data_IF_945512675972
#
_entry.id   IF_945512675972
#
_cell.length_a   1.000
_cell.length_b   1.000
_cell.length_c   1.000
_cell.angle_alpha   90.00
_cell.angle_beta   90.00
_cell.angle_gamma   90.00
#
_symmetry.space_group_name_H-M   'P 1'
#
loop_
_entity.id
_entity.type
_entity.pdbx_description
1 polymer ?
#
# COMPACT_ATOMS: atom_id res chain seq x y z
N UNK A 1 -12.56 21.97 -11.44
CA UNK A 1 -11.53 20.75 -10.78
C UNK A 1 -12.73 19.36 -11.30
N UNK A 2 -13.96 19.30 -10.55
CA UNK A 2 -14.63 18.21 -11.28
C UNK A 2 -14.59 17.12 -12.13
N UNK A 3 -14.90 18.09 -12.94
CA UNK A 3 -14.62 17.42 -14.72
C UNK A 3 -13.21 16.98 -14.95
N UNK A 4 -11.94 17.54 -14.13
CA UNK A 4 -10.89 17.13 -14.57
C UNK A 4 -10.27 15.75 -13.60
N UNK A 5 -10.80 15.78 -12.39
CA UNK A 5 -10.59 14.67 -12.06
C UNK A 5 -11.94 13.26 -12.11
N UNK A 6 -13.00 13.66 -12.73
CA UNK A 6 -14.09 12.79 -13.98
C UNK A 6 -12.78 12.12 -15.32
N UNK A 7 -12.25 12.93 -15.80
CA UNK A 7 -11.49 12.92 -17.17
C UNK A 7 -10.11 12.22 -15.91
N UNK A 8 -9.79 12.44 -15.01
CA UNK A 8 -8.28 11.59 -14.86
C UNK A 8 -8.85 9.94 -14.46
N UNK A 9 -10.14 9.77 -13.72
CA UNK A 9 -10.21 8.61 -13.43
C UNK A 9 -10.49 7.72 -14.35
N UNK A 10 -11.22 8.56 -15.37
CA UNK A 10 -11.63 7.96 -16.57
C UNK A 10 -10.64 6.96 -17.48
N UNK A 11 -9.32 7.44 -17.32
CA UNK A 11 -7.94 7.03 -17.90
C UNK A 11 -7.24 5.45 -17.03
N UNK A 12 -7.80 5.39 -15.88
CA UNK A 12 -7.24 4.53 -15.29
C UNK A 12 -7.34 2.96 -15.81
N UNK A 13 -8.03 3.14 -16.33
CA UNK A 13 -8.27 1.40 -17.31
C UNK A 13 -7.40 0.65 -18.24
N UNK A 14 -6.23 2.57 -18.48
CA UNK A 14 -5.83 2.19 -19.50
C UNK A 14 -4.08 1.99 -19.26
N UNK A 15 -3.95 1.99 -17.38
CA UNK A 15 -2.66 2.04 -17.15
C UNK A 15 -2.31 0.75 -16.28
N UNK A 16 -0.40 0.61 -16.77
CA UNK A 16 -0.45 -0.42 -16.11
C UNK A 16 1.13 0.20 -15.45
N UNK A 17 0.32 -0.27 -14.10
CA UNK A 17 1.19 -0.38 -12.62
C UNK A 17 1.86 -1.70 -12.01
N UNK A 18 3.10 -1.59 -11.40
CA UNK A 18 4.10 -2.40 -11.15
C UNK A 18 3.97 -1.98 -9.58
N UNK A 19 3.51 -3.08 -8.89
CA UNK A 19 4.06 -3.05 -7.49
C UNK A 19 4.86 -3.66 -7.03
N UNK A 20 5.73 -2.99 -6.32
CA UNK A 20 6.72 -4.34 -5.92
C UNK A 20 6.87 -3.95 -3.89
N UNK A 21 6.93 -5.19 -3.53
CA UNK A 21 7.52 -4.58 -1.75
C UNK A 21 6.99 -6.09 -1.34
N UNK A 22 6.53 -6.17 0.04
CA UNK A 22 6.20 -6.97 1.02
C UNK A 22 4.80 -7.67 0.75
N UNK A 23 4.44 -9.28 0.22
CA UNK A 23 3.78 -9.64 -0.26
C UNK A 23 3.20 -10.28 0.69
N UNK A 24 1.74 -10.10 1.39
CA UNK A 24 0.91 -10.75 2.87
C UNK A 24 -0.15 -11.54 1.88
N UNK A 25 -0.96 -12.76 2.64
CA UNK A 25 -1.77 -13.07 2.64
C UNK A 25 -2.53 -12.82 4.48
N UNK A 26 -3.52 -12.21 4.28
CA UNK A 26 -4.69 -11.70 4.88
C UNK A 26 -5.33 -12.87 5.44
N UNK A 27 -5.33 -13.27 6.57
CA UNK A 27 -6.36 -14.52 6.56
C UNK A 27 -7.19 -14.39 7.91
N UNK A 28 -8.43 -14.75 7.89
CA UNK A 28 -10.10 -14.41 9.18
C UNK A 28 -10.34 -15.99 9.05
N UNK A 29 -10.34 -16.21 10.35
CA UNK A 29 -10.57 -16.79 11.16
C UNK A 29 -11.89 -16.68 11.87
N UNK A 30 -13.26 -17.01 11.83
CA UNK A 30 -14.19 -16.56 12.11
C UNK A 30 -14.87 -17.88 12.47
N UNK A 31 -15.14 -17.63 14.04
CA UNK A 31 -15.65 -18.09 15.42
C UNK A 31 -16.97 -17.49 16.32
N UNK A 32 -17.20 -19.02 16.55
CA UNK A 32 -18.28 -18.70 17.76
C UNK A 32 -16.90 -18.65 19.24
N UNK A 33 -17.62 -18.25 20.51
CA UNK A 33 -17.12 -18.30 21.44
C UNK A 33 -18.34 -18.65 22.70
N UNK A 34 -17.92 -19.96 22.56
CA UNK A 34 -19.11 -20.06 23.71
C UNK A 34 -18.46 -20.78 25.20
N UNK A 35 -17.34 -21.18 25.49
CA UNK A 35 -16.64 -21.48 26.99
C UNK A 35 -15.27 -20.82 26.69
N UNK A 36 -14.69 -21.30 27.84
CA UNK A 36 -13.32 -21.26 28.27
C UNK A 36 -12.37 -22.70 28.20
N UNK A 37 -11.31 -22.65 27.62
CA UNK A 37 -10.68 -23.73 27.55
C UNK A 37 -10.43 -24.72 29.39
N UNK A 38 -10.93 -26.37 29.31
CA UNK A 38 -10.82 -26.67 30.40
C UNK A 38 -8.73 -26.78 31.09
N UNK A 39 -8.23 -26.34 30.23
CA UNK A 39 -6.85 -26.65 29.72
C UNK A 39 -5.67 -25.36 30.40
N UNK A 40 -6.86 -24.64 30.03
CA UNK A 40 -5.72 -23.05 30.37
C UNK A 40 -7.28 -21.84 30.50
N UNK A 41 -6.82 -20.79 31.26
CA UNK A 41 -7.48 -19.02 30.87
C UNK A 41 -7.81 -18.52 30.10
N UNK A 42 -8.33 -19.37 28.35
CA UNK A 42 -8.32 -18.44 27.30
C UNK A 42 -9.90 -19.47 26.59
N UNK A 43 -10.34 -18.40 25.79
CA UNK A 43 -10.98 -18.62 25.10
C UNK A 43 -11.31 -19.78 23.96
N UNK A 44 -12.09 -20.81 23.85
CA UNK A 44 -12.24 -21.53 22.86
C UNK A 44 -13.06 -20.91 21.80
N UNK A 45 -12.65 -20.88 20.34
CA UNK A 45 -12.78 -20.44 19.44
C UNK A 45 -13.82 -21.50 18.37
N UNK A 46 -14.75 -21.85 18.50
CA UNK A 46 -15.65 -23.07 17.23
C UNK A 46 -15.47 -22.31 15.94
N UNK A 47 -14.58 -22.41 15.04
CA UNK A 47 -14.60 -21.90 13.55
C UNK A 47 -15.68 -22.31 12.69
N UNK A 48 -16.25 -21.11 12.71
CA UNK A 48 -17.67 -21.03 11.24
C UNK A 48 -16.82 -21.00 9.90
N UNK A 49 -16.03 -20.25 9.45
CA UNK A 49 -15.28 -19.74 8.25
C UNK A 49 -14.21 -19.21 8.40
N UNK A 50 -13.15 -19.31 7.41
CA UNK A 50 -11.92 -19.15 6.83
C UNK A 50 -12.63 -17.99 5.61
N UNK A 51 -11.85 -16.99 5.61
CA UNK A 51 -11.55 -16.08 4.71
C UNK A 51 -10.01 -15.62 4.25
N UNK A 52 -9.86 -15.58 2.99
CA UNK A 52 -8.50 -14.68 2.75
C UNK A 52 -8.80 -13.61 1.75
N UNK A 53 -7.63 -12.90 2.10
CA UNK A 53 -7.27 -11.38 1.54
C UNK A 53 -6.06 -11.12 1.26
N UNK A 54 -5.83 -10.35 -0.14
CA UNK A 54 -4.17 -9.66 -0.37
C UNK A 54 -4.01 -8.72 0.79
N UNK A 55 -2.86 -8.76 1.39
CA UNK A 55 -2.46 -7.98 2.39
C UNK A 55 -1.14 -7.68 1.93
N UNK A 56 -0.84 -6.14 3.12
CA UNK A 56 0.86 -5.48 2.34
C UNK A 56 0.56 -4.81 0.66
N UNK A 57 2.01 -5.26 0.14
CA UNK A 57 2.14 -4.86 -1.13
C UNK A 57 1.23 -5.28 -2.37
N UNK A 58 0.35 -6.72 -2.21
CA UNK A 58 -0.30 -6.92 -2.65
C UNK A 58 -2.60 -6.54 -2.00
N UNK A 59 -1.77 -6.05 -1.15
CA UNK A 59 -3.18 -5.75 -1.35
C UNK A 59 -2.67 -3.81 -1.98
N UNK A 60 -2.33 -3.28 -2.14
CA UNK A 60 -2.11 -2.42 -2.78
C UNK A 60 -1.95 -2.47 -4.39
N UNK A 61 -1.95 -3.80 -4.90
CA UNK A 61 -1.91 -3.78 -6.49
C UNK A 61 -3.84 -4.64 -6.55
N UNK A 62 -4.04 -5.14 -5.50
CA UNK A 62 -5.62 -5.67 -5.40
C UNK A 62 -6.26 -3.94 -5.14
N UNK A 63 -6.44 -3.20 -4.52
CA UNK A 63 -6.60 -1.90 -4.85
C UNK A 63 -6.55 -1.03 -6.23
N UNK A 64 -5.51 -1.59 -7.14
CA UNK A 64 -5.12 -0.97 -8.33
C UNK A 64 -5.86 -1.22 -9.46
N UNK A 65 -6.05 -2.94 -9.04
CA UNK A 65 -7.06 -3.76 -10.14
C UNK A 65 -8.35 -3.50 -10.03
N UNK A 66 -9.00 -3.14 -8.42
CA UNK A 66 -10.21 -2.41 -8.39
C UNK A 66 -10.51 -0.97 -8.90
N UNK A 67 -9.55 -0.60 -9.30
CA UNK A 67 -9.58 0.42 -9.98
C UNK A 67 -9.28 0.78 -11.60
N UNK A 68 -9.71 -0.90 -11.79
CA UNK A 68 -9.67 -1.40 -13.58
C UNK A 68 -7.80 -1.21 -14.12
N UNK A 69 -6.96 -0.80 -13.56
CA UNK A 69 -5.63 -0.59 -13.97
C UNK A 69 -5.31 -2.10 -13.99
N UNK A 70 -4.28 -2.55 -15.20
CA UNK A 70 -3.34 -3.60 -15.47
C UNK A 70 -2.25 -3.24 -14.46
N UNK A 71 -2.30 -4.85 -13.54
CA UNK A 71 -1.24 -4.56 -12.65
C UNK A 71 -0.23 -5.89 -12.73
N UNK A 72 1.05 -5.26 -12.04
CA UNK A 72 2.02 -6.28 -12.41
C UNK A 72 2.88 -6.52 -11.03
N UNK A 73 2.55 -7.31 -10.18
CA UNK A 73 3.42 -7.98 -8.71
C UNK A 73 4.40 -8.21 -9.04
N UNK A 74 5.39 -7.66 -8.13
CA UNK A 74 6.75 -7.85 -8.02
C UNK A 74 7.38 -8.01 -6.41
N UNK A 75 7.89 -9.66 -5.85
CA UNK A 75 8.37 -9.80 -4.64
C UNK A 75 8.35 -11.01 -4.02
N UNK A 76 8.09 -11.25 -3.03
CA UNK A 76 8.47 -13.21 -2.67
C UNK A 76 7.31 -13.45 -2.13
N UNK A 77 7.53 -14.87 -2.21
CA UNK A 77 6.39 -15.83 -1.68
C UNK A 77 7.08 -17.00 -0.84
N UNK A 78 6.84 -17.75 0.02
CA UNK A 78 6.95 -19.13 0.57
C UNK A 78 6.69 -19.95 -0.31
N UNK A 79 7.30 -21.47 0.54
CA UNK A 79 6.87 -22.33 -0.49
C UNK A 79 5.86 -23.01 0.35
N UNK A 80 5.01 -22.84 0.47
CA UNK A 80 4.26 -23.26 1.21
C UNK A 80 2.68 -23.18 0.73
N UNK A 81 1.73 -23.89 1.99
CA UNK A 81 0.28 -24.10 1.51
C UNK A 81 -0.50 -22.40 1.45
N UNK A 82 -0.07 -21.38 2.17
CA UNK A 82 -0.29 -19.74 1.92
C UNK A 82 0.00 -19.15 0.57
N UNK A 83 0.72 -19.61 0.14
CA UNK A 83 1.39 -19.53 -1.49
C UNK A 83 -0.10 -19.51 -2.16
N UNK A 84 -0.70 -20.78 -1.89
CA UNK A 84 -0.89 -21.29 -3.28
C UNK A 84 -2.55 -20.48 -3.20
N UNK A 85 -3.40 -20.43 -1.68
CA UNK A 85 -3.98 -19.13 -1.37
C UNK A 85 -3.95 -17.89 -2.18
N UNK A 86 -2.49 -17.25 -1.88
CA UNK A 86 -2.34 -15.98 -2.23
C UNK A 86 -2.50 -16.05 -4.25
N UNK A 87 -1.90 -16.83 -4.22
CA UNK A 87 -1.83 -16.40 -5.95
C UNK A 87 -2.95 -17.20 -6.76
N UNK A 88 -3.99 -17.93 -6.07
CA UNK A 88 -5.48 -18.01 -6.15
C UNK A 88 -5.91 -16.40 -6.15
N UNK A 89 -6.10 -15.83 -4.93
CA UNK A 89 -6.46 -14.47 -4.56
C UNK A 89 -6.31 -13.11 -5.74
N UNK A 90 -4.65 -13.80 -6.25
CA UNK A 90 -4.46 -12.68 -6.73
C UNK A 90 -4.66 -12.96 -8.08
N UNK A 91 -4.87 -13.62 -8.91
CA UNK A 91 -5.69 -14.63 -10.01
C UNK A 91 -6.86 -14.24 -10.42
N UNK A 92 -7.65 -14.23 -9.46
CA UNK A 92 -9.07 -13.79 -9.42
C UNK A 92 -9.16 -12.21 -9.18
N UNK A 93 -8.33 -11.30 -9.35
CA UNK A 93 -8.07 -10.28 -9.61
C UNK A 93 -7.68 -9.43 -10.95
N UNK A 94 -7.53 -10.60 -11.65
CA UNK A 94 -6.33 -10.35 -13.13
C UNK A 94 -5.03 -9.66 -12.26
N UNK A 95 -4.15 -9.91 -12.06
CA UNK A 95 -3.27 -9.50 -10.88
C UNK A 95 -1.83 -10.22 -12.03
N UNK A 96 -0.77 -9.64 -12.77
CA UNK A 96 -0.12 -10.82 -13.16
C UNK A 96 1.01 -11.18 -12.05
N UNK A 97 1.45 -12.29 -11.85
CA UNK A 97 2.40 -12.74 -10.96
C UNK A 97 3.78 -12.85 -11.10
N UNK A 98 4.20 -12.57 -12.97
CA UNK A 98 5.28 -13.21 -13.41
C UNK A 98 6.27 -12.43 -12.57
N UNK A 99 6.37 -11.73 -11.51
CA UNK A 99 7.82 -11.04 -11.29
C UNK A 99 7.34 -11.32 -10.10
N UNK A 100 6.65 -12.49 -9.33
CA UNK A 100 6.68 -13.25 -7.93
C UNK A 100 7.94 -13.96 -7.73
N UNK A 101 8.53 -14.73 -7.18
CA UNK A 101 9.64 -15.11 -6.83
C UNK A 101 9.40 -16.27 -5.52
N UNK A 102 9.86 -17.43 -5.73
CA UNK A 102 9.49 -18.39 -4.59
C UNK A 102 11.13 -18.23 -3.31
N UNK A 103 11.06 -18.03 -2.29
CA UNK A 103 11.90 -18.13 -0.97
C UNK A 103 11.60 -19.08 -0.08
N UNK A 104 12.50 -20.33 -0.97
CA UNK A 104 12.17 -21.90 0.09
C UNK A 104 12.83 -21.26 1.57
N UNK A 105 13.45 -20.04 2.22
CA UNK A 105 14.33 -20.15 3.39
C UNK A 105 13.31 -19.06 4.17
N UNK A 106 12.19 -18.57 3.86
CA UNK A 106 10.88 -17.80 4.15
C UNK A 106 9.77 -18.38 3.89
N UNK A 107 8.76 -18.42 5.01
CA UNK A 107 7.17 -18.51 5.27
C UNK A 107 6.81 -17.44 3.92
N UNK A 108 5.69 -17.62 3.28
CA UNK A 108 4.68 -16.66 3.07
C UNK A 108 4.14 -16.00 4.26
N UNK A 109 4.52 -14.43 4.14
CA UNK A 109 3.78 -13.46 5.41
C UNK A 109 2.59 -13.83 5.23
N UNK A 110 1.78 -14.18 6.68
CA UNK A 110 0.30 -14.37 6.76
C UNK A 110 0.62 -13.42 7.85
N UNK A 111 -1.15 -12.75 7.63
CA UNK A 111 -1.60 -11.73 8.80
C UNK A 111 -3.21 -12.82 9.60
N UNK A 112 -3.14 -13.79 10.69
CA UNK A 112 -4.30 -14.40 11.02
C UNK A 112 -4.78 -13.96 11.81
N UNK A 113 -5.98 -13.49 11.72
CA UNK A 113 -7.13 -12.76 12.41
C UNK A 113 -8.20 -13.67 13.07
N UNK A 114 -8.13 -13.60 14.43
CA UNK A 114 -9.02 -14.34 15.02
C UNK A 114 -10.49 -13.76 15.31
N UNK A 115 -11.72 -13.80 14.82
CA UNK A 115 -12.69 -13.11 14.51
C UNK A 115 -13.68 -13.89 15.69
N UNK A 116 -14.16 -13.38 16.60
CA UNK A 116 -15.54 -13.88 17.73
C UNK A 116 -16.26 -12.81 18.28
N UNK A 117 -17.77 -13.47 18.27
CA UNK A 117 -18.86 -12.05 18.74
C UNK A 117 -18.22 -10.99 17.75
N UNK A 118 -18.05 -10.54 16.41
CA UNK A 118 -17.63 -9.75 15.69
C UNK A 118 -16.22 -9.03 16.45
N UNK A 119 -15.66 -8.88 17.14
CA UNK A 119 -14.55 -8.51 17.35
C UNK A 119 -13.06 -9.43 17.57
N UNK A 120 -11.88 -8.75 16.78
CA UNK A 120 -10.98 -9.68 16.85
C UNK A 120 -10.04 -9.88 18.44
N UNK A 121 -10.16 -10.80 17.96
CA UNK A 121 -9.57 -11.87 19.43
C UNK A 121 -7.80 -11.88 19.71
N UNK A 122 -7.69 -11.89 18.80
CA UNK A 122 -6.06 -12.48 18.37
C UNK A 122 -5.58 -12.66 17.01
N UNK A 123 -4.52 -11.63 16.94
CA UNK A 123 -3.98 -11.67 15.63
C UNK A 123 -2.28 -12.64 15.51
N UNK A 124 -2.47 -13.82 14.84
CA UNK A 124 -0.73 -14.62 14.12
C UNK A 124 -0.32 -14.51 13.24
N UNK A 125 0.69 -13.64 13.40
CA UNK A 125 1.77 -13.61 11.94
C UNK A 125 2.86 -14.40 12.28
N UNK A 126 2.87 -15.21 10.65
CA UNK A 126 3.57 -15.79 10.02
C UNK A 126 4.32 -15.09 9.33
N UNK A 127 5.99 -14.46 9.65
CA UNK A 127 6.99 -13.84 9.26
C UNK A 127 8.39 -13.97 9.36
N UNK A 128 8.97 -13.86 8.80
CA UNK A 128 10.58 -13.55 8.50
C UNK A 128 10.89 -12.55 7.89
N UNK A 129 11.35 -11.65 9.31
CA UNK A 129 11.64 -9.92 8.39
C UNK A 129 13.06 -10.11 8.09
N UNK A 130 14.08 -10.93 7.75
CA UNK A 130 15.30 -11.00 7.07
C UNK A 130 15.19 -10.29 5.87
N UNK A 131 16.49 -10.08 5.35
CA UNK A 131 16.46 -9.68 4.01
C UNK A 131 16.44 -11.20 2.77
N UNK A 132 16.22 -10.91 1.89
CA UNK A 132 16.18 -11.63 0.69
C UNK A 132 17.44 -12.24 0.26
N UNK A 133 17.43 -13.34 -0.39
CA UNK A 133 18.66 -13.79 -0.65
C UNK A 133 19.10 -13.52 -1.65
N UNK A 134 20.71 -12.94 -1.76
CA UNK A 134 21.16 -12.41 -3.15
C UNK A 134 21.03 -12.90 -4.63
N UNK A 135 20.57 -14.33 -4.58
CA UNK A 135 20.27 -14.60 -6.01
C UNK A 135 18.46 -14.74 -5.89
N UNK A 136 17.77 -14.40 -5.06
CA UNK A 136 16.27 -13.53 -5.44
C UNK A 136 16.69 -11.95 -5.73
N UNK A 137 17.49 -11.63 -5.13
CA UNK A 137 17.69 -10.35 -5.42
C UNK A 137 18.17 -9.78 -6.32
N UNK A 138 19.23 -10.75 -7.16
CA UNK A 138 19.66 -10.57 -8.57
C UNK A 138 17.93 -10.87 -9.86
N UNK A 139 17.83 -11.58 -9.10
CA UNK A 139 16.00 -12.49 -10.43
C UNK A 139 15.22 -11.09 -10.11
N UNK A 140 14.36 -10.38 -9.24
CA UNK A 140 13.87 -9.31 -8.84
C UNK A 140 14.94 -8.01 -10.19
N UNK A 141 15.82 -8.02 -9.77
CA UNK A 141 16.30 -6.89 -10.03
C UNK A 141 16.63 -7.09 -11.90
N UNK A 142 16.62 -8.38 -12.31
CA UNK A 142 16.90 -8.03 -13.67
C UNK A 142 15.54 -8.40 -14.44
N UNK A 143 14.42 -8.75 -13.38
CA UNK A 143 13.05 -8.66 -13.85
C UNK A 143 12.46 -7.16 -13.75
N UNK A 144 12.95 -6.53 -12.91
CA UNK A 144 12.93 -5.01 -13.09
C UNK A 144 13.63 -4.33 -14.46
N UNK A 145 14.42 -4.77 -14.45
CA UNK A 145 15.31 -3.87 -15.72
C UNK A 145 14.49 -4.51 -16.49
N UNK A 146 14.13 -4.97 -16.83
CA UNK A 146 13.60 -5.67 -18.40
C UNK A 146 11.90 -5.24 -18.57
N UNK A 147 11.30 -4.91 -17.10
CA UNK A 147 9.78 -4.61 -17.48
C UNK A 147 9.19 -3.08 -16.99
N UNK A 148 10.23 -2.71 -16.23
CA UNK A 148 9.82 -1.20 -16.01
C UNK A 148 9.50 -0.03 -17.32
N UNK A 149 10.30 -0.80 -18.42
CA UNK A 149 9.62 0.20 -19.60
C UNK A 149 8.24 -0.12 -20.08
N UNK A 150 8.10 -1.20 -20.03
CA UNK A 150 6.60 -1.50 -20.38
C UNK A 150 5.40 -0.87 -19.10
N UNK A 151 5.65 -0.80 -18.38
CA UNK A 151 4.45 0.24 -17.13
C UNK A 151 4.45 1.58 -17.13
N UNK A 152 3.69 2.25 -16.90
CA UNK A 152 2.77 3.85 -16.70
C UNK A 152 3.39 4.29 -15.40
N UNK A 153 3.90 3.34 -13.89
CA UNK A 153 4.06 4.03 -12.58
C UNK A 153 4.63 2.78 -11.83
N UNK A 154 5.60 2.60 -10.78
CA UNK A 154 5.80 1.92 -10.18
C UNK A 154 5.11 2.68 -8.49
N UNK A 155 4.95 1.15 -7.90
CA UNK A 155 4.68 1.64 -6.53
C UNK A 155 5.42 0.51 -5.59
N UNK A 156 6.30 1.31 -4.28
CA UNK A 156 6.64 0.74 -3.32
C UNK A 156 5.97 0.19 -2.47
N UNK A 157 5.74 -0.91 -1.75
CA UNK A 157 4.94 -0.75 -0.56
C UNK A 157 5.78 -1.35 0.15
N UNK A 158 5.99 -1.04 0.99
CA UNK A 158 7.33 -1.12 2.16
C UNK A 158 6.72 -1.71 3.66
N UNK A 159 7.09 -2.99 3.90
CA UNK A 159 6.38 -3.42 5.10
C UNK A 159 7.94 -4.17 6.06
N UNK A 160 9.18 -3.79 5.68
CA UNK A 160 10.01 -4.55 6.17
C UNK A 160 10.49 -5.43 6.25
N UNK A 161 9.87 -6.22 5.36
CA UNK A 161 9.71 -7.59 6.11
C UNK A 161 10.94 -8.73 4.63
N UNK A 162 11.66 -7.79 4.07
CA UNK A 162 13.05 -8.15 3.78
C UNK A 162 13.20 -7.84 2.02
N UNK A 163 11.85 -7.76 1.36
CA UNK A 163 12.33 -7.54 0.04
C UNK A 163 12.87 -6.01 -0.40
N UNK A 164 12.51 -5.01 0.21
CA UNK A 164 13.12 -3.65 0.12
C UNK A 164 14.39 -3.38 0.42
N UNK A 165 14.94 -3.73 -0.48
CA UNK A 165 17.05 -4.10 -0.31
C UNK A 165 17.56 -2.69 -0.71
N UNK A 166 18.62 -2.13 -0.27
CA UNK A 166 19.22 -0.85 -1.07
C UNK A 166 19.61 -1.10 -2.56
N UNK A 167 19.86 -2.41 -2.72
CA UNK A 167 20.33 -3.23 -4.00
C UNK A 167 19.01 -2.93 -4.92
N UNK A 168 17.97 -3.30 -4.52
CA UNK A 168 16.80 -3.27 -5.29
C UNK A 168 16.76 -1.91 -5.51
N UNK A 169 16.01 -1.27 -4.44
CA UNK A 169 15.60 0.26 -4.67
C UNK A 169 16.79 1.10 -5.83
N UNK A 170 17.80 0.81 -5.57
CA UNK A 170 18.78 2.11 -6.57
C UNK A 170 19.00 1.20 -7.49
N UNK A 171 18.87 0.18 -8.22
CA UNK A 171 18.63 -0.08 -9.44
C UNK A 171 17.25 -0.27 -9.68
N UNK A 172 16.12 0.12 -9.11
CA UNK A 172 14.44 0.41 -9.28
C UNK A 172 14.69 2.01 -10.32
N UNK A 173 15.19 2.14 -9.28
CA UNK A 173 15.40 3.87 -9.06
C UNK A 173 16.25 4.95 -10.24
N UNK A 174 17.52 3.91 -10.69
CA UNK A 174 17.90 4.42 -11.76
C UNK A 174 17.47 3.67 -13.34
N UNK A 175 16.69 2.63 -12.91
CA UNK A 175 16.11 2.40 -14.27
C UNK A 175 14.66 2.65 -14.35
N UNK A 176 14.23 3.56 -13.63
CA UNK A 176 12.83 4.17 -13.50
C UNK A 176 13.58 5.49 -14.33
N UNK A 177 14.54 5.93 -14.01
CA UNK A 177 14.75 7.33 -14.22
C UNK A 177 15.18 7.42 -15.56
N UNK A 178 15.91 6.67 -16.35
CA UNK A 178 16.04 5.95 -17.75
C UNK A 178 15.44 5.97 -18.68
N UNK A 179 14.02 5.52 -17.99
CA UNK A 179 13.03 5.29 -19.06
C UNK A 179 11.65 6.54 -18.20
N UNK A 180 11.81 7.12 -17.83
CA UNK A 180 10.87 8.59 -17.21
C UNK A 180 9.90 7.85 -16.71
N UNK A 181 10.07 6.92 -15.46
CA UNK A 181 9.01 6.30 -14.72
C UNK A 181 8.99 6.92 -13.31
N UNK A 182 7.57 7.45 -12.72
CA UNK A 182 7.00 7.67 -11.60
C UNK A 182 7.54 6.35 -10.13
N UNK A 183 7.67 6.81 -9.51
CA UNK A 183 8.06 5.84 -8.21
C UNK A 183 7.32 6.73 -7.32
N UNK A 184 6.29 5.75 -6.56
CA UNK A 184 5.39 6.17 -5.16
C UNK A 184 5.69 5.42 -4.24
N UNK A 185 6.27 5.42 -2.91
CA UNK A 185 6.94 4.59 -1.70
C UNK A 185 5.61 4.87 -1.09
N UNK A 186 5.12 3.78 -0.52
CA UNK A 186 4.28 3.77 1.02
C UNK A 186 5.49 2.98 1.57
N UNK A 187 5.63 4.18 2.41
CA UNK A 187 7.38 3.98 3.12
C UNK A 187 7.08 2.92 4.60
N UNK A 188 8.76 2.57 5.46
CA UNK A 188 8.31 2.51 6.62
C UNK A 188 9.92 2.78 7.08
N UNK A 189 9.75 3.47 8.41
CA UNK A 189 10.57 4.98 8.66
C UNK A 189 12.30 3.87 8.81
N UNK A 190 12.14 2.79 9.10
CA UNK A 190 13.93 1.79 9.20
C UNK A 190 14.39 2.17 8.05
N UNK A 191 13.79 2.52 6.93
CA UNK A 191 13.69 2.36 4.90
C UNK A 191 14.18 3.89 4.65
N UNK A 192 14.20 4.48 5.44
CA UNK A 192 14.11 6.13 5.10
C UNK A 192 15.16 6.43 4.15
N UNK A 193 16.59 6.03 4.43
CA UNK A 193 17.43 6.67 3.29
C UNK A 193 17.60 5.64 2.45
N UNK A 194 16.80 5.27 1.77
CA UNK A 194 16.53 4.17 0.75
C UNK A 194 15.50 4.92 -0.60
N UNK A 195 14.75 6.09 0.12
CA UNK A 195 13.82 6.88 -0.79
C UNK A 195 14.16 8.12 -1.40
N UNK A 196 15.81 8.28 -1.19
CA UNK A 196 15.89 9.40 -2.12
C UNK A 196 15.63 9.58 -3.42
N UNK A 197 15.26 10.69 -4.56
CA UNK A 197 15.00 10.83 -5.71
C UNK A 197 13.70 10.08 -6.21
N UNK A 198 13.15 9.63 -5.03
CA UNK A 198 11.92 9.19 -5.82
C UNK A 198 10.72 9.94 -5.81
N UNK A 199 9.91 9.75 -6.77
CA UNK A 199 8.59 11.23 -7.41
C UNK A 199 8.30 11.39 -5.76
N UNK A 200 7.33 10.30 -5.00
CA UNK A 200 6.69 11.02 -4.03
C UNK A 200 6.58 9.62 -3.15
N UNK A 201 6.79 10.26 -1.87
CA UNK A 201 6.74 9.01 -0.42
C UNK A 201 5.43 9.47 -0.37
N UNK A 202 4.41 8.86 0.69
CA UNK A 202 3.34 8.54 1.59
C UNK A 202 3.25 8.15 2.79
N UNK A 203 4.00 8.51 3.96
CA UNK A 203 4.00 8.50 5.29
C UNK A 203 2.76 8.85 5.84
N UNK A 204 2.11 8.41 6.74
CA UNK A 204 1.42 8.49 7.76
C UNK A 204 1.98 9.35 8.73
N UNK A 205 1.45 10.10 9.63
CA UNK A 205 1.79 11.00 10.51
C UNK A 205 2.73 10.35 11.75
N UNK A 206 2.25 8.79 11.86
CA UNK A 206 3.47 8.53 13.26
C UNK A 206 4.38 8.17 12.50
N UNK A 207 4.46 7.43 11.08
CA UNK A 207 5.55 7.40 10.04
C UNK A 207 6.99 8.51 9.81
N UNK A 208 6.03 9.58 9.51
CA UNK A 208 6.41 10.83 9.43
C UNK A 208 7.00 11.25 10.75
N UNK A 209 6.62 11.44 12.02
CA UNK A 209 7.03 11.80 13.46
C UNK A 209 8.42 10.20 13.77
N UNK A 210 8.13 9.61 13.37
CA UNK A 210 9.48 8.59 13.92
C UNK A 210 10.84 8.41 12.72
N UNK A 211 10.13 9.12 11.17
CA UNK A 211 11.45 9.31 10.41
C UNK A 211 12.08 10.63 10.93
N UNK A 212 11.37 11.51 11.33
CA UNK A 212 11.53 13.03 11.44
C UNK A 212 12.20 13.45 13.10
N UNK A 213 11.68 12.38 13.71
CA UNK A 213 11.66 12.62 15.34
C UNK A 213 11.69 13.93 16.08
N UNK A 214 10.21 14.34 14.77
CA UNK A 214 9.81 15.41 15.30
C UNK A 214 8.14 15.19 16.19
N UNK A 215 7.74 15.58 17.01
CA UNK A 215 6.19 14.79 18.00
C UNK A 215 5.24 15.19 16.82
N UNK A 216 4.25 14.59 16.77
CA UNK A 216 3.15 14.38 15.50
C UNK A 216 1.57 15.03 16.52
N UNK A 217 2.13 16.02 17.45
CA UNK A 217 0.88 16.59 18.25
C UNK A 217 0.32 17.78 17.59
N UNK A 218 0.76 18.54 16.59
CA UNK A 218 0.18 19.79 16.22
C UNK A 218 0.37 20.17 14.65
N UNK A 219 -0.48 21.04 14.08
CA UNK A 219 -0.06 21.14 12.68
C UNK A 219 1.25 21.75 12.30
N UNK A 220 1.60 22.61 13.10
CA UNK A 220 2.97 22.66 12.70
C UNK A 220 4.09 21.54 12.91
N UNK A 221 3.76 20.81 14.04
CA UNK A 221 5.14 19.60 13.67
C UNK A 221 4.88 18.62 12.47
N UNK A 222 3.21 19.22 11.99
CA UNK A 222 3.05 18.27 10.60
C UNK A 222 3.77 19.20 9.25
N UNK A 223 4.43 20.44 9.63
CA UNK A 223 4.91 21.19 8.43
C UNK A 223 6.59 20.83 8.73
N UNK A 224 6.61 20.53 9.90
CA UNK A 224 7.88 21.12 10.22
C UNK A 224 8.62 19.22 9.96
N UNK A 225 7.97 18.20 9.87
CA UNK A 225 8.14 17.25 9.49
C UNK A 225 8.48 16.96 7.61
N UNK A 226 7.42 17.58 7.22
CA UNK A 226 6.80 18.01 5.93
C UNK A 226 7.90 18.40 5.09
N UNK A 227 8.56 19.51 5.36
CA UNK A 227 9.93 20.19 5.10
C UNK A 227 11.29 19.51 5.69
N UNK A 228 11.22 19.09 6.47
CA UNK A 228 12.39 18.02 7.12
C UNK A 228 12.56 17.42 5.95
N UNK A 229 11.80 15.94 5.45
CA UNK A 229 11.65 15.30 4.97
C UNK A 229 11.46 15.57 3.41
N UNK A 230 11.25 16.55 2.77
CA UNK A 230 11.76 17.06 1.69
C UNK A 230 12.88 17.52 1.36
N UNK A 231 13.10 17.96 2.39
CA UNK A 231 14.98 18.44 2.32
C UNK A 231 15.86 17.56 1.98
N UNK A 232 15.58 16.20 3.22
CA UNK A 232 16.61 14.97 3.54
C UNK A 232 16.18 14.37 2.23
N UNK A 233 15.22 13.80 1.63
CA UNK A 233 14.90 13.27 0.37
C UNK A 233 14.99 13.67 -0.71
N UNK A 234 15.12 15.44 -0.60
CA UNK A 234 14.44 15.49 -2.25
C UNK A 234 13.76 14.66 -3.11
N UNK A 235 12.18 14.51 -2.42
CA UNK A 235 11.23 13.76 -2.67
C UNK A 235 10.41 14.74 -2.67
N UNK A 236 9.13 14.64 -3.37
CA UNK A 236 7.65 15.20 -2.84
C UNK A 236 7.27 14.47 -1.63
N UNK A 237 6.48 15.09 -0.69
CA UNK A 237 6.08 14.27 0.38
C UNK A 237 4.37 14.33 0.69
N UNK A 238 3.55 13.42 0.91
CA UNK A 238 2.37 13.39 1.27
C UNK A 238 2.10 12.71 2.32
N UNK A 239 1.88 13.38 3.47
CA UNK A 239 1.50 12.87 5.14
C UNK A 239 0.05 12.91 5.24
N UNK A 240 -0.30 11.72 5.22
CA UNK A 240 -1.54 11.19 5.68
C UNK A 240 -2.14 11.28 7.02
N UNK A 241 -3.05 12.02 7.30
CA UNK A 241 -3.34 12.33 8.79
C UNK A 241 -5.06 12.03 9.10
N UNK A 242 -4.91 10.74 9.17
CA UNK A 242 -6.38 10.40 9.22
C UNK A 242 -7.23 11.03 9.19
N UNK A 243 -8.63 11.87 10.23
CA UNK A 243 -9.83 12.34 10.09
C UNK A 243 -9.00 13.94 10.06
N UNK A 244 -7.79 14.51 9.52
CA UNK A 244 -6.83 15.47 9.17
C UNK A 244 -7.32 15.78 7.98
N UNK A 245 -6.81 14.56 7.04
CA UNK A 245 -7.03 14.57 5.65
C UNK A 245 -5.82 14.10 5.26
N UNK A 246 -5.05 15.25 4.34
CA UNK A 246 -3.30 14.85 3.90
C UNK A 246 -2.88 16.32 3.52
N UNK A 247 -1.56 16.04 4.20
CA UNK A 247 -1.19 17.24 4.05
C UNK A 247 0.73 17.01 2.58
N UNK A 248 0.35 17.82 1.68
CA UNK A 248 1.30 17.40 0.59
C UNK A 248 2.24 18.91 0.64
N UNK A 249 3.68 18.57 0.52
CA UNK A 249 4.68 19.23 0.43
C UNK A 249 5.54 19.08 -0.98
N UNK A 250 5.86 19.85 -1.80
CA UNK A 250 6.06 19.99 -3.49
C UNK A 250 7.88 20.39 -3.53
N UNK A 251 8.26 19.56 -4.16
CA UNK A 251 9.97 20.31 -4.17
C UNK A 251 9.71 21.38 -4.45
N UNK A 252 8.76 22.35 -5.49
CA UNK A 252 8.82 23.90 -5.79
C UNK A 252 8.63 24.74 -4.67
N UNK A 253 8.18 24.42 -3.27
CA UNK A 253 7.83 24.59 -2.07
C UNK A 253 6.38 25.19 -2.04
N UNK A 254 5.78 24.46 -2.83
CA UNK A 254 4.10 24.46 -2.70
C UNK A 254 3.89 23.34 -1.49
N UNK A 255 2.97 24.39 -0.52
CA UNK A 255 2.32 23.59 0.42
C UNK A 255 0.69 23.42 0.16
N UNK A 256 0.19 22.17 0.37
CA UNK A 256 -1.24 22.14 0.18
C UNK A 256 -1.93 21.31 0.80
N UNK A 257 -2.83 21.43 2.15
CA UNK A 257 -3.97 21.12 2.88
C UNK A 257 -5.07 20.45 2.21
N UNK A 258 -5.48 18.76 2.09
CA UNK A 258 -6.53 18.48 1.91
C UNK A 258 -7.33 18.08 2.99
N UNK A 259 -8.26 18.63 3.38
CA UNK A 259 -9.29 18.13 4.76
C UNK A 259 -9.97 16.46 4.07
N UNK A 260 -10.04 16.09 5.48
CA UNK A 260 -10.59 14.64 5.17
C UNK A 260 -12.16 14.64 4.60
N UNK A 261 -12.22 13.39 3.87
CA UNK A 261 -13.55 13.52 3.23
C UNK A 261 -14.46 12.32 3.42
N UNK A 262 -13.95 11.88 4.47
CA UNK A 262 -14.99 10.54 5.17
C UNK A 262 -15.73 10.92 5.98
N UNK A 263 -17.01 10.65 5.73
CA UNK A 263 -18.04 10.38 6.27
C UNK A 263 -18.69 9.86 7.67
N UNK A 264 -18.46 8.27 7.44
CA UNK A 264 -18.01 7.79 9.03
C UNK A 264 -17.00 6.69 8.40
N UNK A 265 -16.40 6.25 9.75
CA UNK A 265 -15.02 5.27 9.92
C UNK A 265 -15.35 4.08 10.06
N UNK A 266 -15.70 2.67 9.90
CA UNK A 266 -15.69 1.71 10.05
C UNK A 266 -14.62 1.17 10.39
N UNK A 267 -13.54 0.87 9.46
CA UNK A 267 -11.82 0.51 9.49
C UNK A 267 -10.91 1.10 8.92
N UNK A 268 -10.04 1.24 9.47
CA UNK A 268 -8.52 1.97 8.55
C UNK A 268 -7.62 1.24 8.03
N UNK A 269 -7.83 0.18 7.98
CA UNK A 269 -7.47 -0.84 7.65
C UNK A 269 -7.19 -0.80 6.02
N UNK A 270 -5.72 -1.01 5.50
CA UNK A 270 -5.75 -0.96 4.06
C UNK A 270 -6.27 0.77 3.29
N UNK A 271 -6.00 1.64 4.25
CA UNK A 271 -6.60 3.06 4.03
C UNK A 271 -5.41 3.89 2.85
N UNK A 272 -3.67 3.47 4.04
CA UNK A 272 -2.63 3.74 3.05
C UNK A 272 -2.19 3.20 1.51
N UNK A 273 -2.73 1.75 1.44
CA UNK A 273 -2.94 0.81 0.19
C UNK A 273 -3.65 2.13 -0.91
N UNK A 274 -4.79 1.94 -0.43
CA UNK A 274 -5.70 2.90 -1.46
C UNK A 274 -5.40 3.97 -2.16
N UNK A 275 -4.93 4.44 -0.93
CA UNK A 275 -3.63 5.98 -1.25
C UNK A 275 -2.66 6.27 -1.95
N UNK A 276 -1.74 4.50 -1.87
CA UNK A 276 -0.83 4.76 -2.46
C UNK A 276 -1.49 4.00 -3.93
N UNK A 277 -2.46 3.15 -4.64
CA UNK A 277 -2.69 2.86 -5.95
C UNK A 277 -3.61 4.09 -6.41
N UNK A 278 -4.18 4.75 -5.67
CA UNK A 278 -4.88 6.03 -6.07
C UNK A 278 -4.38 7.05 -6.82
N UNK A 279 -3.10 7.35 -6.09
CA UNK A 279 -1.78 8.71 -6.41
C UNK A 279 -1.53 7.90 -7.49
N UNK A 280 -0.92 6.58 -7.30
CA UNK A 280 -0.15 6.41 -8.71
C UNK A 280 -0.87 6.22 -10.23
N UNK A 281 -2.37 5.74 -10.08
CA UNK A 281 -2.99 5.67 -11.45
C UNK A 281 -3.02 7.19 -11.91
N UNK A 282 -3.30 7.95 -10.57
CA UNK A 282 -3.89 9.39 -10.85
C UNK A 282 -2.57 9.87 -11.62
N UNK A 283 -1.36 10.07 -11.27
CA UNK A 283 -0.33 10.58 -11.68
C UNK A 283 0.05 9.61 -13.08
N UNK A 284 -0.13 8.36 -13.40
CA UNK A 284 0.10 7.81 -14.41
C UNK A 284 -0.71 8.59 -15.72
N UNK A 285 -1.99 8.99 -15.01
CA UNK A 285 -3.15 9.38 -15.61
C UNK A 285 -2.80 11.10 -16.43
N UNK A 286 -1.92 11.70 -15.89
CA UNK A 286 -1.52 12.69 -16.09
C UNK A 286 -2.50 14.29 -15.13
N UNK A 287 -2.11 13.33 -14.00
CA UNK A 287 -2.68 14.15 -12.45
C UNK A 287 -1.60 15.00 -12.42
N UNK A 288 -1.71 16.50 -12.04
CA UNK A 288 -0.85 16.92 -10.59
C UNK A 288 -0.68 15.89 -9.44
N UNK A 289 -0.11 16.47 -8.67
CA UNK A 289 0.52 15.84 -7.17
C UNK A 289 -1.24 16.45 -6.38
N UNK A 290 -1.26 17.99 -6.24
CA UNK A 290 -2.47 18.18 -5.79
C UNK A 290 -3.53 17.68 -6.24
N UNK A 291 -4.05 17.22 -7.48
CA UNK A 291 -5.15 16.26 -8.35
C UNK A 291 -5.40 14.91 -7.76
N UNK A 292 -3.87 14.39 -7.54
CA UNK A 292 -3.44 12.86 -7.04
C UNK A 292 -3.73 12.75 -5.62
N UNK A 293 -3.31 13.70 -4.92
CA UNK A 293 -3.41 13.35 -3.43
C UNK A 293 -4.89 14.24 -3.19
N UNK A 294 -5.97 14.83 -3.82
CA UNK A 294 -7.47 14.83 -3.93
C UNK A 294 -7.72 13.53 -4.12
N UNK A 295 -7.55 12.93 -5.09
CA UNK A 295 -8.40 11.57 -5.46
C UNK A 295 -8.15 10.37 -4.62
N UNK A 296 -7.02 10.21 -3.90
CA UNK A 296 -6.28 9.74 -3.16
C UNK A 296 -7.37 9.88 -1.63
N UNK A 297 -7.25 10.98 -1.12
CA UNK A 297 -7.86 11.04 -0.13
C UNK A 297 -9.70 10.87 -0.29
N UNK A 298 -10.42 11.49 -1.56
CA UNK A 298 -11.41 10.83 -2.06
C UNK A 298 -11.59 9.18 -1.55
N UNK A 299 -10.95 8.32 -2.51
CA UNK A 299 -10.38 6.77 -2.47
C UNK A 299 -10.60 6.55 -0.90
N UNK A 300 -9.90 7.16 -0.25
CA UNK A 300 -9.63 6.71 1.41
C UNK A 300 -10.83 6.98 2.41
N UNK A 301 -11.46 8.14 1.86
CA UNK A 301 -12.86 8.91 2.35
C UNK A 301 -14.09 7.40 2.47
N UNK A 302 -13.68 6.80 1.08
CA UNK A 302 -15.02 5.82 0.91
C UNK A 302 -14.40 4.41 1.08
N UNK A 303 -13.03 4.00 1.35
CA UNK A 303 -12.61 2.82 1.64
C UNK A 303 -12.99 2.85 3.17
N UNK A 304 -12.50 4.16 4.27
CA UNK A 304 -12.14 3.65 5.68
C UNK A 304 -14.19 3.71 6.03
N UNK A 305 -15.28 3.98 5.55
CA UNK A 305 -16.65 4.11 5.54
C UNK A 305 -16.81 2.33 5.25
N UNK A 306 -15.75 1.31 4.81
CA UNK A 306 -16.23 -0.12 4.28
C UNK A 306 -15.45 -1.26 5.23
N UNK A 307 -16.06 -2.05 6.05
CA UNK A 307 -15.67 -3.00 6.64
C UNK A 307 -14.77 -3.97 5.91
N UNK A 308 -13.45 -4.40 7.12
CA UNK A 308 -12.67 -5.08 6.42
C UNK A 308 -11.70 -4.52 5.34
N UNK A 309 -10.67 -5.79 4.11
CA UNK A 309 -10.34 -5.35 2.84
C UNK A 309 -11.12 -5.08 2.15
N UNK A 310 -12.30 -4.72 2.12
CA UNK A 310 -13.30 -4.11 0.72
C UNK A 310 -12.64 -3.13 0.53
N UNK A 311 -12.17 -3.72 -1.21
CA UNK A 311 -11.77 -2.49 -2.10
C UNK A 311 -12.50 -1.72 -2.81
N UNK A 312 -12.01 -0.39 -3.45
CA UNK A 312 -13.01 0.96 -3.62
C UNK A 312 -13.11 0.63 -5.27
N UNK A 313 -14.06 0.53 -5.76
CA UNK A 313 -14.24 0.89 -6.94
C UNK A 313 -14.13 1.93 -7.92
N UNK A 314 -14.30 2.10 -9.29
CA UNK A 314 -13.81 3.60 -9.86
C UNK A 314 -15.73 4.22 -9.98
N UNK A 315 -16.72 3.38 -9.51
CA UNK A 315 -17.67 4.04 -9.83
C UNK A 315 -18.41 4.67 -8.39
N UNK A 316 -17.70 4.00 -7.35
CA UNK A 316 -17.84 4.83 -6.25
C UNK A 316 -17.19 6.35 -5.79
N UNK A 317 -15.94 6.22 -6.36
CA UNK A 317 -14.93 6.97 -6.63
C UNK A 317 -16.09 8.51 -7.67
N UNK A 318 -16.47 8.17 -8.56
CA UNK A 318 -17.26 8.55 -9.70
C UNK A 318 -18.15 9.70 -8.79
N UNK A 319 -19.39 8.67 -8.46
CA UNK A 319 -20.53 8.78 -7.18
C UNK A 319 -19.91 10.17 -6.67
N UNK A 320 -18.92 9.80 -5.73
CA UNK A 320 -18.62 10.83 -4.33
C UNK A 320 -17.89 11.93 -4.95
N UNK A 321 -17.05 12.29 -6.42
CA UNK A 321 -17.02 13.15 -7.36
C UNK A 321 -17.97 14.52 -7.73
N UNK A 322 -19.28 13.25 -7.96
CA UNK A 322 -20.27 13.74 -8.63
C UNK A 322 -20.85 14.72 -7.21
N UNK A 323 -20.81 14.55 -6.03
CA UNK A 323 -21.65 14.95 -5.11
C UNK A 323 -20.55 15.78 -4.74
N UNK A 324 -19.24 16.68 -4.62
CA UNK A 324 -18.49 17.73 -4.43
C UNK A 324 -19.08 19.11 -5.54
#
# INVERSE_FOLDING_TARGET
MKQRLLKIIGQFKNKKILVIGDIMLDKYIWGEVSRISPEAPVQVVSVIKETYAPGGASNVASNASSLNAKVFMVGIIGNDEAKNMLLKELKERNINTDGIFIDSDKPTTQKIRIVGRGQQLLRVDYEKKEHIHQNIEHLIIDFLRKNVKYVDVIVISDYAKGVVTAKIISSLVKTAKENNKTIIVDPKPSHLDLYSNVTLITPNNAEASEMTKIGDGSDNNVLDMGLKLLKYLNTNILITRGEKGMSLFEKDGSITHIPANAKEVYSIIGAGDTVAAAIALALASGASLKESATLANIAAGIKVGKIGTASVSIEEIRKEIESL
#
